data_IF_488516030023
#
_entry.id   IF_488516030023
#
_cell.length_a   1.000
_cell.length_b   1.000
_cell.length_c   1.000
_cell.angle_alpha   90.00
_cell.angle_beta   90.00
_cell.angle_gamma   90.00
#
_symmetry.space_group_name_H-M   'P 1'
#
loop_
_entity.id
_entity.type
_entity.pdbx_description
1 polymer ?
#
# COMPACT_ATOMS: atom_id res chain seq x y z
N UNK A 1 33.54 60.22 -25.58
CA UNK A 1 33.93 59.34 -24.32
C UNK A 1 32.55 58.73 -23.42
N UNK A 2 32.20 57.50 -24.25
CA UNK A 2 31.17 57.32 -23.65
C UNK A 2 31.56 55.90 -22.57
N UNK A 3 31.16 56.30 -21.41
CA UNK A 3 31.45 55.07 -20.33
C UNK A 3 30.09 54.33 -20.09
N UNK A 4 30.44 52.86 -20.47
CA UNK A 4 29.45 51.83 -20.19
C UNK A 4 29.58 51.34 -18.79
N UNK A 5 28.46 51.55 -18.16
CA UNK A 5 28.31 50.78 -16.75
C UNK A 5 28.38 49.45 -17.10
N UNK A 6 29.50 49.14 -16.34
CA UNK A 6 29.47 47.89 -15.61
C UNK A 6 28.69 47.14 -15.30
N UNK A 7 28.13 45.98 -16.05
CA UNK A 7 27.11 45.18 -15.08
C UNK A 7 27.83 44.55 -14.15
N UNK A 8 27.95 44.29 -13.02
CA UNK A 8 28.94 43.49 -12.17
C UNK A 8 27.62 42.37 -11.85
N UNK A 9 27.55 41.07 -12.91
CA UNK A 9 27.28 39.60 -12.68
C UNK A 9 27.91 39.62 -11.19
N UNK A 10 26.85 40.14 -9.78
CA UNK A 10 27.34 39.38 -8.78
C UNK A 10 26.48 37.61 -8.87
N UNK A 11 27.06 36.48 -8.83
CA UNK A 11 27.15 35.46 -8.32
C UNK A 11 26.17 35.04 -7.26
N UNK A 12 24.86 35.47 -7.30
CA UNK A 12 24.03 34.84 -6.36
C UNK A 12 23.85 33.88 -7.03
N UNK A 13 24.16 33.05 -7.46
CA UNK A 13 23.83 31.52 -7.14
C UNK A 13 23.74 30.56 -5.59
N UNK A 14 22.11 30.73 -5.64
CA UNK A 14 21.33 30.32 -4.64
C UNK A 14 22.45 28.88 -3.46
N UNK A 15 23.50 29.07 -2.88
CA UNK A 15 24.22 28.40 -1.91
C UNK A 15 23.14 27.45 -1.10
N UNK A 16 22.04 27.17 -2.11
CA UNK A 16 20.84 25.98 -0.98
C UNK A 16 21.17 24.65 -0.65
N UNK A 17 22.94 24.95 -0.58
CA UNK A 17 22.88 23.10 -0.30
C UNK A 17 23.71 22.86 0.69
N UNK A 18 23.69 23.69 1.97
CA UNK A 18 24.56 23.73 2.76
C UNK A 18 23.66 23.62 4.33
N UNK A 19 22.72 23.28 4.20
CA UNK A 19 21.68 22.83 5.71
C UNK A 19 20.59 22.31 5.37
N UNK A 20 20.60 21.16 4.46
CA UNK A 20 18.70 19.87 4.87
C UNK A 20 19.06 19.35 5.71
N UNK A 21 19.55 19.41 6.88
CA UNK A 21 18.78 18.73 8.49
C UNK A 21 17.92 18.01 8.36
N UNK A 22 17.54 16.93 7.99
CA UNK A 22 16.70 16.10 7.93
C UNK A 22 15.93 16.05 9.69
N UNK A 23 14.64 16.54 9.61
CA UNK A 23 13.67 16.70 10.92
C UNK A 23 14.19 15.17 11.54
N UNK A 24 13.72 15.48 13.10
CA UNK A 24 14.25 14.64 13.98
C UNK A 24 13.33 13.30 13.56
N UNK A 25 11.49 13.43 12.79
CA UNK A 25 10.69 12.80 12.53
C UNK A 25 11.14 11.75 11.54
N UNK A 26 12.34 11.90 10.88
CA UNK A 26 12.97 11.36 9.38
C UNK A 26 13.76 9.91 9.91
N UNK A 27 14.25 10.30 11.15
CA UNK A 27 15.18 9.84 11.98
C UNK A 27 15.02 8.41 12.93
N UNK A 28 13.85 8.98 13.50
CA UNK A 28 13.11 8.63 14.76
C UNK A 28 12.38 7.32 13.43
N UNK A 29 12.19 7.91 12.47
CA UNK A 29 11.04 6.83 11.68
C UNK A 29 12.46 5.53 11.29
N UNK A 30 13.49 5.74 10.82
CA UNK A 30 14.33 5.24 10.28
C UNK A 30 15.04 4.05 11.19
N UNK A 31 15.22 4.79 12.51
CA UNK A 31 15.33 3.66 13.70
C UNK A 31 14.48 3.01 13.99
N UNK A 32 13.17 3.12 14.30
CA UNK A 32 12.05 2.14 14.23
C UNK A 32 12.17 1.07 13.50
N UNK A 33 12.35 1.36 11.75
CA UNK A 33 12.21 0.72 11.32
C UNK A 33 13.60 -0.81 11.16
N UNK A 34 14.45 0.43 11.26
CA UNK A 34 15.84 -0.59 11.31
C UNK A 34 16.04 -1.51 12.89
N UNK A 35 15.39 -0.91 13.85
CA UNK A 35 14.45 -1.67 15.21
C UNK A 35 13.75 -2.88 14.89
N UNK A 36 12.37 -3.10 13.86
CA UNK A 36 12.17 -3.93 13.43
C UNK A 36 12.46 -4.71 12.76
N UNK A 37 13.53 -4.40 11.38
CA UNK A 37 14.16 -5.34 10.82
C UNK A 37 15.13 -6.12 11.96
N UNK A 38 15.77 -5.36 12.47
CA UNK A 38 16.69 -6.16 13.56
C UNK A 38 15.96 -7.54 14.17
N UNK A 39 14.83 -7.03 14.88
CA UNK A 39 14.18 -7.71 15.57
C UNK A 39 13.38 -8.93 14.65
N UNK A 40 13.46 -8.57 13.21
CA UNK A 40 13.01 -9.96 12.54
C UNK A 40 14.03 -10.92 12.45
N UNK A 41 15.26 -10.44 12.20
CA UNK A 41 15.95 -11.07 11.67
C UNK A 41 16.61 -11.90 13.28
N UNK A 42 16.62 -11.63 14.28
CA UNK A 42 16.91 -11.76 15.75
C UNK A 42 15.89 -13.19 15.95
N UNK A 43 14.62 -13.07 15.89
CA UNK A 43 13.15 -13.72 16.15
C UNK A 43 13.12 -14.92 15.42
N UNK A 44 13.09 -14.60 13.75
CA UNK A 44 12.78 -15.64 12.73
C UNK A 44 13.85 -15.86 11.56
N UNK A 45 15.45 -15.60 11.62
CA UNK A 45 16.61 -15.40 10.68
C UNK A 45 16.54 -16.90 10.36
N UNK A 46 16.33 -17.70 11.53
CA UNK A 46 17.08 -19.03 11.00
C UNK A 46 16.27 -19.41 10.59
N UNK A 47 14.21 -19.46 10.65
CA UNK A 47 13.41 -19.99 9.67
C UNK A 47 13.49 -18.91 8.37
N UNK A 48 14.18 -18.27 7.84
CA UNK A 48 14.33 -17.98 6.34
C UNK A 48 15.18 -18.24 5.71
N UNK A 49 15.26 -18.06 4.14
CA UNK A 49 15.89 -18.44 3.61
C UNK A 49 17.04 -17.56 3.12
N UNK A 50 18.04 -17.62 2.43
CA UNK A 50 19.17 -16.90 1.83
C UNK A 50 18.29 -15.38 1.21
N UNK A 51 17.23 -16.05 0.18
CA UNK A 51 16.19 -14.85 -0.17
C UNK A 51 15.72 -14.19 0.31
N UNK A 52 14.74 -14.65 1.16
CA UNK A 52 14.41 -13.73 2.72
C UNK A 52 15.18 -12.96 3.40
N UNK A 53 16.12 -13.20 3.69
CA UNK A 53 17.18 -12.55 4.31
C UNK A 53 17.47 -11.60 3.54
N UNK A 54 17.73 -11.65 2.24
CA UNK A 54 18.30 -10.22 1.04
C UNK A 54 16.83 -9.64 0.75
N UNK A 55 15.59 -10.03 0.85
CA UNK A 55 14.59 -9.26 0.93
C UNK A 55 14.24 -8.23 2.06
N UNK A 56 14.55 -8.94 3.47
CA UNK A 56 13.99 -7.87 4.87
C UNK A 56 15.22 -7.10 4.65
N UNK A 57 16.71 -7.26 4.22
CA UNK A 57 17.81 -6.35 4.13
C UNK A 57 17.51 -5.39 3.37
N UNK A 58 17.00 -5.61 2.18
CA UNK A 58 17.24 -4.77 0.88
C UNK A 58 15.39 -3.49 1.58
N UNK A 59 14.80 -4.40 1.86
CA UNK A 59 13.38 -3.88 2.77
C UNK A 59 13.31 -2.58 3.51
N UNK A 60 14.36 -2.81 4.43
CA UNK A 60 14.26 -1.64 5.32
C UNK A 60 15.32 -0.37 4.77
N UNK A 61 16.15 -0.49 4.05
CA UNK A 61 16.00 0.79 3.52
C UNK A 61 15.83 1.61 2.23
N UNK A 62 14.67 0.32 1.47
CA UNK A 62 13.66 0.60 0.39
C UNK A 62 12.26 1.24 1.14
N UNK A 63 11.90 0.65 2.81
CA UNK A 63 10.75 1.88 3.47
C UNK A 63 11.36 3.18 3.79
N UNK A 64 13.04 3.25 4.72
CA UNK A 64 13.13 4.09 4.95
C UNK A 64 13.56 5.19 3.91
N UNK A 65 13.72 5.18 3.15
CA UNK A 65 13.87 5.94 1.84
C UNK A 65 12.78 6.07 0.77
N UNK A 66 11.51 5.21 1.34
CA UNK A 66 10.23 5.95 0.58
C UNK A 66 9.60 6.86 1.85
N UNK A 67 9.85 6.34 2.82
CA UNK A 67 9.28 7.33 4.15
C UNK A 67 9.86 8.67 4.27
N UNK A 68 10.92 9.04 3.68
CA UNK A 68 11.80 10.23 3.35
C UNK A 68 11.23 11.04 1.96
N UNK A 69 11.03 10.03 1.21
CA UNK A 69 10.50 10.39 -0.11
C UNK A 69 8.93 11.21 0.23
N UNK A 70 8.01 10.35 0.76
CA UNK A 70 6.52 10.46 0.62
C UNK A 70 6.03 10.20 1.87
N UNK A 71 6.23 11.40 2.92
CA UNK A 71 6.14 11.28 4.47
C UNK A 71 4.42 10.64 4.73
N UNK A 72 3.32 11.13 4.01
CA UNK A 72 2.51 10.37 4.33
C UNK A 72 2.00 8.94 4.31
N UNK A 73 3.40 8.35 3.49
CA UNK A 73 3.75 6.47 3.91
C UNK A 73 3.63 6.30 5.05
N UNK A 74 4.50 7.18 5.82
CA UNK A 74 4.54 6.74 7.04
C UNK A 74 3.73 6.10 8.30
N UNK A 75 2.37 7.02 8.16
CA UNK A 75 1.05 6.43 8.89
C UNK A 75 0.64 5.32 8.15
N UNK A 76 0.70 5.67 6.89
CA UNK A 76 -0.03 4.21 6.18
C UNK A 76 0.78 2.75 6.63
N UNK A 77 1.88 2.68 6.32
CA UNK A 77 2.51 1.72 6.67
C UNK A 77 2.64 1.43 8.22
N UNK A 78 2.79 2.32 9.34
CA UNK A 78 2.60 1.97 10.89
C UNK A 78 1.19 1.36 10.81
N UNK A 79 -0.11 2.07 10.14
CA UNK A 79 -1.62 2.15 10.52
C UNK A 79 -1.73 0.24 10.52
N UNK A 80 -0.89 0.40 9.03
CA UNK A 80 -1.43 -0.95 8.67
C UNK A 80 -0.72 -2.01 8.94
N UNK A 81 0.80 -2.01 9.45
CA UNK A 81 1.27 -2.79 10.00
C UNK A 81 1.04 -3.38 11.77
N UNK A 82 0.36 -2.66 12.50
CA UNK A 82 -0.56 -2.01 13.08
C UNK A 82 -1.61 -3.33 13.37
N UNK A 83 -2.50 -2.63 11.82
CA UNK A 83 -3.63 -3.52 11.71
C UNK A 83 -3.75 -5.21 11.36
N UNK A 84 -2.93 -5.42 10.29
CA UNK A 84 -2.07 -6.35 10.59
C UNK A 84 -1.64 -7.46 11.96
N UNK A 85 -0.42 -6.96 12.65
CA UNK A 85 -0.35 -7.17 13.92
C UNK A 85 -1.65 -7.80 14.40
N UNK A 86 -2.58 -6.82 14.82
CA UNK A 86 -3.56 -7.36 15.49
C UNK A 86 -4.57 -8.03 14.64
N UNK A 87 -4.66 -7.92 13.61
CA UNK A 87 -5.45 -9.24 13.14
C UNK A 87 -4.60 -10.40 13.31
N UNK A 88 -3.91 -10.88 13.46
CA UNK A 88 -2.74 -12.31 13.28
C UNK A 88 -3.06 -12.49 15.08
N UNK A 89 -2.57 -11.61 15.80
CA UNK A 89 -2.85 -11.89 17.16
C UNK A 89 -4.24 -12.14 17.61
N UNK A 90 -5.45 -11.70 16.99
CA UNK A 90 -6.66 -12.40 17.43
C UNK A 90 -7.01 -13.71 16.63
N UNK A 91 -5.96 -14.10 15.33
CA UNK A 91 -6.27 -15.07 14.92
C UNK A 91 -5.97 -16.49 15.55
N UNK A 92 -4.71 -15.97 16.41
CA UNK A 92 -3.65 -16.99 16.67
C UNK A 92 -4.08 -17.27 18.97
N UNK A 93 -5.29 -16.49 18.74
CA UNK A 93 -6.00 -17.03 20.42
C UNK A 93 -6.52 -18.41 19.95
N UNK A 94 -6.79 -18.95 19.06
CA UNK A 94 -7.06 -20.43 18.85
C UNK A 94 -6.46 -21.23 17.47
N UNK A 95 -6.12 -22.32 17.76
CA UNK A 95 -5.04 -22.56 16.65
C UNK A 95 -5.59 -24.02 16.26
N UNK A 96 -5.62 -24.42 15.41
CA UNK A 96 -5.73 -25.89 14.49
C UNK A 96 -4.39 -26.53 14.34
N UNK A 97 -4.57 -27.32 13.95
CA UNK A 97 -3.30 -28.48 13.30
C UNK A 97 -2.11 -27.85 12.65
N UNK A 98 -2.83 -26.65 11.94
CA UNK A 98 -1.68 -26.20 11.10
C UNK A 98 -1.34 -24.34 11.68
N UNK A 99 -1.95 -24.14 12.32
CA UNK A 99 -1.43 -22.87 12.71
C UNK A 99 -2.99 -22.36 13.49
N UNK A 100 -2.91 -20.82 12.93
CA UNK A 100 -4.46 -20.05 13.54
C UNK A 100 -5.46 -20.68 12.86
N UNK A 101 -6.64 -21.00 13.72
CA UNK A 101 -7.84 -21.13 13.42
C UNK A 101 -8.75 -20.50 13.11
N UNK A 102 -8.69 -20.38 11.29
CA UNK A 102 -9.29 -19.67 10.22
C UNK A 102 -10.68 -19.10 10.19
N UNK A 103 -11.66 -20.31 10.60
CA UNK A 103 -12.69 -20.29 11.38
C UNK A 103 -13.23 -18.75 12.49
N UNK A 104 -12.37 -18.80 12.64
CA UNK A 104 -11.88 -17.60 13.87
C UNK A 104 -12.51 -15.66 12.64
N UNK A 105 -12.33 -16.09 11.65
CA UNK A 105 -12.50 -14.53 10.62
C UNK A 105 -13.93 -14.12 10.74
N UNK A 106 -14.78 -15.56 11.20
CA UNK A 106 -15.98 -15.42 10.74
C UNK A 106 -17.03 -15.60 12.35
N UNK A 107 -16.21 -14.91 13.36
CA UNK A 107 -16.57 -15.30 14.78
C UNK A 107 -16.51 -13.85 15.56
N UNK A 108 -14.92 -13.70 15.07
CA UNK A 108 -13.97 -12.18 16.07
C UNK A 108 -14.71 -11.36 15.68
N UNK A 109 -15.70 -10.71 16.29
CA UNK A 109 -15.98 -9.38 15.57
C UNK A 109 -14.97 -8.83 15.26
N UNK A 110 -13.88 -8.32 15.46
CA UNK A 110 -13.30 -7.31 14.36
C UNK A 110 -12.60 -8.17 13.54
N UNK A 111 -12.65 -9.35 13.46
CA UNK A 111 -12.11 -10.08 12.34
C UNK A 111 -13.15 -9.89 11.16
N UNK A 112 -14.26 -10.36 11.60
CA UNK A 112 -15.67 -10.43 10.73
C UNK A 112 -15.54 -9.39 10.08
N UNK A 113 -16.04 -7.98 10.54
CA UNK A 113 -16.35 -6.67 10.28
C UNK A 113 -15.53 -5.87 9.43
N UNK A 114 -13.70 -6.30 10.03
CA UNK A 114 -12.94 -5.24 9.33
C UNK A 114 -11.65 -5.96 9.10
N UNK A 115 -11.12 -7.04 9.48
CA UNK A 115 -9.72 -7.26 9.64
C UNK A 115 -9.34 -8.30 9.02
N UNK A 116 -10.33 -9.42 8.58
CA UNK A 116 -10.36 -10.60 7.89
C UNK A 116 -9.89 -10.23 6.63
N UNK A 117 -9.35 -11.09 5.91
CA UNK A 117 -8.93 -10.24 4.67
C UNK A 117 -9.68 -10.01 3.09
N UNK A 118 -11.00 -11.21 3.37
CA UNK A 118 -11.62 -10.59 2.56
C UNK A 118 -12.57 -9.69 2.91
N UNK A 119 -12.86 -9.30 4.40
CA UNK A 119 -13.80 -8.30 5.02
C UNK A 119 -13.02 -6.60 4.81
N UNK A 120 -11.73 -7.15 5.00
CA UNK A 120 -10.86 -5.50 4.51
C UNK A 120 -11.18 -5.54 3.04
N UNK A 121 -10.90 -6.32 2.11
CA UNK A 121 -10.86 -5.79 0.69
C UNK A 121 -12.30 -5.50 -0.02
N UNK A 122 -13.35 -6.40 1.02
CA UNK A 122 -14.58 -5.34 0.94
C UNK A 122 -14.83 -3.77 0.88
N UNK A 123 -14.28 -3.92 2.28
CA UNK A 123 -14.03 -1.79 3.03
C UNK A 123 -13.01 -1.06 1.92
N UNK A 124 -12.38 -2.03 1.31
CA UNK A 124 -11.42 -0.78 -0.02
C UNK A 124 -12.56 -0.91 -1.19
N UNK A 125 -13.49 -1.87 -1.31
CA UNK A 125 -14.34 -1.67 -2.59
C UNK A 125 -14.89 -0.31 -2.07
N UNK A 126 -15.94 -0.43 -1.12
CA UNK A 126 -16.86 0.35 -0.93
C UNK A 126 -16.23 1.70 -0.66
N UNK A 127 -14.84 1.97 0.31
CA UNK A 127 -14.44 3.13 -0.32
C UNK A 127 -13.87 3.75 -1.31
N UNK A 128 -13.39 2.57 -2.40
CA UNK A 128 -12.71 3.12 -3.36
C UNK A 128 -14.22 3.70 -4.14
N UNK A 129 -15.31 2.92 -4.41
CA UNK A 129 -16.49 3.77 -4.90
C UNK A 129 -16.96 5.19 -4.43
N UNK A 130 -17.27 5.10 -2.58
CA UNK A 130 -17.59 6.22 -2.12
C UNK A 130 -16.44 7.32 -2.58
N UNK A 131 -14.97 6.85 -2.62
CA UNK A 131 -14.14 8.12 -3.06
C UNK A 131 -14.32 8.44 -4.24
N UNK A 132 -14.56 7.75 -5.73
CA UNK A 132 -15.15 8.17 -6.63
C UNK A 132 -16.29 9.01 -6.89
N UNK A 133 -17.52 8.70 -5.88
CA UNK A 133 -18.74 9.55 -5.76
C UNK A 133 -18.03 11.43 -5.30
N UNK A 134 -17.72 11.08 -4.10
CA UNK A 134 -16.86 12.61 -3.61
C UNK A 134 -15.89 13.23 -4.47
N UNK A 135 -15.01 12.96 -5.01
CA UNK A 135 -14.07 13.00 -6.43
C UNK A 135 -15.43 14.11 -7.35
N UNK A 136 -16.44 12.97 -7.95
CA UNK A 136 -17.42 13.62 -8.69
C UNK A 136 -18.23 14.48 -8.31
N UNK A 137 -18.53 14.54 -7.44
CA UNK A 137 -18.74 15.37 -6.04
C UNK A 137 -18.29 17.23 -6.58
N UNK A 138 -17.01 16.92 -5.62
CA UNK A 138 -15.89 18.10 -6.22
C UNK A 138 -16.00 18.58 -7.82
N UNK A 139 -15.63 17.89 -8.39
CA UNK A 139 -15.46 18.08 -10.39
C UNK A 139 -16.72 18.84 -9.89
N UNK A 140 -18.03 18.30 -9.83
CA UNK A 140 -19.54 19.10 -10.65
C UNK A 140 -19.59 20.35 -10.01
N UNK A 141 -19.52 20.12 -8.56
CA UNK A 141 -20.12 21.39 -7.84
C UNK A 141 -18.71 22.38 -7.48
N UNK A 142 -17.76 22.13 -8.10
CA UNK A 142 -16.35 22.88 -7.97
C UNK A 142 -16.10 23.13 -6.54
N UNK A 143 -16.20 22.23 -6.25
CA UNK A 143 -16.25 22.27 -4.45
C UNK A 143 -14.99 21.38 -3.68
N UNK A 144 -14.10 22.27 -3.56
CA UNK A 144 -12.36 21.60 -2.54
C UNK A 144 -12.76 21.03 -1.39
N UNK A 145 -14.03 21.06 -0.35
CA UNK A 145 -14.16 19.38 0.42
C UNK A 145 -14.84 18.39 -0.52
N UNK A 146 -15.21 18.80 -1.40
CA UNK A 146 -15.58 17.29 -2.25
C UNK A 146 -14.36 16.51 -2.63
N UNK A 147 -13.86 17.27 -3.36
CA UNK A 147 -12.21 16.82 -3.47
C UNK A 147 -11.12 16.22 -2.01
N UNK A 148 -11.23 16.84 -1.10
CA UNK A 148 -10.61 16.64 0.26
C UNK A 148 -11.36 15.55 0.74
N UNK A 149 -12.54 15.15 0.40
CA UNK A 149 -13.31 14.06 1.37
C UNK A 149 -13.19 12.52 0.35
N UNK A 150 -13.21 12.76 -1.12
CA UNK A 150 -12.44 11.68 -1.59
C UNK A 150 -11.06 11.04 -1.71
N UNK A 151 -10.49 11.94 -1.58
CA UNK A 151 -8.72 11.92 -1.52
C UNK A 151 -8.75 11.48 -0.02
N UNK A 152 -9.90 11.74 1.29
CA UNK A 152 -9.50 11.06 2.67
C UNK A 152 -10.18 9.57 2.58
N UNK A 153 -10.71 9.53 1.70
CA UNK A 153 -11.91 8.11 1.60
C UNK A 153 -10.76 6.99 0.77
N UNK A 154 -10.28 7.63 0.08
CA UNK A 154 -9.01 6.91 -1.20
C UNK A 154 -8.21 7.02 -0.27
N UNK A 155 -7.16 7.38 1.01
CA UNK A 155 -6.83 7.19 1.49
C UNK A 155 -6.60 5.67 2.47
N UNK A 156 -8.19 5.86 3.03
CA UNK A 156 -8.62 5.00 4.09
C UNK A 156 -8.70 3.39 3.35
N UNK A 157 -9.47 3.56 1.67
CA UNK A 157 -9.60 2.11 1.10
C UNK A 157 -8.28 1.76 1.00
N UNK A 158 -6.90 2.83 0.50
CA UNK A 158 -5.43 2.05 0.41
C UNK A 158 -5.56 1.58 1.49
N UNK A 159 -5.56 2.15 2.73
CA UNK A 159 -5.15 1.33 4.34
C UNK A 159 -6.05 0.09 4.51
N UNK A 160 -7.25 0.14 3.88
CA UNK A 160 -7.97 -1.42 3.60
C UNK A 160 -7.38 -1.98 3.20
N UNK A 161 -7.15 -1.87 1.74
CA UNK A 161 -6.27 -2.81 0.77
C UNK A 161 -5.07 -3.91 1.20
N UNK A 162 -4.36 -2.73 1.35
CA UNK A 162 -2.39 -2.77 2.63
C UNK A 162 -3.24 -3.68 3.44
N UNK A 163 -4.01 -3.69 4.53
CA UNK A 163 -4.10 -4.53 5.38
C UNK A 163 -4.81 -6.06 5.17
N UNK A 164 -5.72 -5.58 4.13
CA UNK A 164 -6.39 -7.02 3.36
C UNK A 164 -5.24 -7.51 2.51
N UNK A 165 -4.28 -7.38 1.89
CA UNK A 165 -3.47 -8.25 1.46
C UNK A 165 -2.26 -8.62 2.22
N UNK A 166 -2.03 -8.02 3.33
CA UNK A 166 -0.74 -8.09 4.36
C UNK A 166 -1.47 -9.53 5.36
N UNK A 167 -2.92 -9.54 5.72
CA UNK A 167 -4.10 -10.29 6.47
C UNK A 167 -3.77 -11.63 6.06
N UNK A 168 -4.28 -11.57 4.25
CA UNK A 168 -4.34 -12.50 3.11
C UNK A 168 -2.59 -13.61 2.88
N UNK A 169 -1.83 -12.96 3.55
CA UNK A 169 -0.56 -13.22 3.51
C UNK A 169 -0.30 -14.25 4.47
N UNK A 170 -0.80 -13.15 5.41
CA UNK A 170 -0.69 -14.19 6.76
C UNK A 170 -1.90 -15.24 6.87
N UNK A 171 -3.04 -15.18 6.24
CA UNK A 171 -4.05 -16.27 6.11
C UNK A 171 -3.45 -17.10 5.75
N UNK A 172 -2.92 -16.95 4.41
CA UNK A 172 -2.55 -17.97 3.04
C UNK A 172 -1.46 -19.35 4.05
N UNK A 173 -1.02 -18.91 4.75
CA UNK A 173 0.30 -19.59 5.85
C UNK A 173 -0.18 -20.35 6.78
N UNK A 174 -1.82 -20.22 6.82
CA UNK A 174 -2.13 -20.86 8.33
C UNK A 174 -3.27 -21.92 7.81
N UNK A 175 -3.23 -22.56 6.41
CA UNK A 175 -4.06 -23.25 5.66
C UNK A 175 -3.43 -24.63 5.64
N UNK A 176 -2.51 -24.94 5.19
CA UNK A 176 -1.85 -26.06 5.02
C UNK A 176 -0.04 -25.71 4.31
N UNK A 177 0.86 -26.79 4.35
CA UNK A 177 2.40 -26.40 4.30
C UNK A 177 2.75 -25.47 2.86
N UNK A 178 2.10 -26.41 2.27
CA UNK A 178 2.53 -25.80 0.53
C UNK A 178 1.57 -24.95 -0.29
N UNK A 179 0.35 -24.25 0.87
CA UNK A 179 -0.54 -23.34 0.19
C UNK A 179 0.06 -21.53 0.60
N UNK A 180 0.83 -21.51 1.66
CA UNK A 180 1.52 -20.29 2.13
C UNK A 180 1.77 -19.66 0.78
N UNK A 181 1.62 -18.14 0.12
CA UNK A 181 2.40 -17.52 -0.68
C UNK A 181 1.61 -15.94 -0.75
N UNK A 182 2.73 -15.10 -0.83
CA UNK A 182 2.43 -13.45 -1.17
C UNK A 182 1.45 -13.59 -2.08
N UNK A 183 0.22 -12.53 -1.46
CA UNK A 183 -1.01 -12.04 -1.88
C UNK A 183 -0.53 -11.33 -3.57
N UNK A 184 -0.30 -11.94 -4.58
CA UNK A 184 0.21 -11.21 -5.90
C UNK A 184 0.00 -12.84 -6.99
N UNK A 185 -0.65 -13.77 -6.58
CA UNK A 185 -0.49 -15.16 -7.31
C UNK A 185 -1.78 -14.96 -8.31
N UNK A 186 -2.54 -15.08 -7.84
CA UNK A 186 -3.76 -14.66 -8.99
C UNK A 186 -4.23 -13.79 -9.54
N UNK A 187 -5.51 -13.54 -10.28
CA UNK A 187 -5.73 -12.48 -11.03
C UNK A 187 -6.90 -12.13 -9.82
N UNK A 188 -7.57 -12.39 -9.14
CA UNK A 188 -8.14 -11.13 -8.30
C UNK A 188 -7.18 -10.68 -6.95
N UNK A 189 -6.20 -11.38 -6.50
CA UNK A 189 -5.22 -10.76 -6.10
C UNK A 189 -4.29 -9.44 -6.61
N UNK A 190 -3.98 -9.65 -8.32
CA UNK A 190 -3.44 -8.61 -8.99
C UNK A 190 -4.55 -7.55 -8.50
N UNK A 191 -5.53 -7.72 -8.73
CA UNK A 191 -6.77 -6.89 -9.18
C UNK A 191 -6.81 -5.49 -7.89
N UNK A 192 -6.82 -6.22 -6.78
CA UNK A 192 -6.25 -5.56 -5.09
C UNK A 192 -5.49 -4.77 -5.50
N UNK A 193 -4.00 -5.47 -6.00
CA UNK A 193 -2.78 -4.82 -5.86
C UNK A 193 -3.21 -3.59 -7.20
N UNK A 194 -3.67 -4.02 -8.26
CA UNK A 194 -3.83 -3.20 -8.80
C UNK A 194 -4.33 -1.86 -8.45
N UNK A 195 -5.66 -2.18 -7.92
CA UNK A 195 -6.63 -1.14 -7.41
C UNK A 195 -6.14 -0.01 -6.31
N UNK A 196 -5.46 -0.58 -5.24
CA UNK A 196 -4.79 0.39 -4.70
C UNK A 196 -3.41 1.02 -5.13
N UNK A 197 -2.64 0.15 -5.71
CA UNK A 197 -1.05 0.99 -6.61
C UNK A 197 -1.78 2.48 -7.04
N UNK A 198 -2.89 2.12 -8.18
CA UNK A 198 -3.29 2.48 -9.05
C UNK A 198 -3.54 4.46 -8.18
N UNK A 199 -4.69 3.98 -6.84
CA UNK A 199 -4.86 5.20 -5.84
C UNK A 199 -3.97 5.80 -5.32
N UNK A 200 -3.10 4.64 -4.56
CA UNK A 200 -1.84 5.27 -4.00
C UNK A 200 -0.72 6.21 -5.13
N UNK A 201 -0.59 6.04 -6.10
CA UNK A 201 0.27 7.07 -7.36
C UNK A 201 -1.05 8.25 -7.54
N UNK A 202 -1.75 7.85 -7.94
CA UNK A 202 -2.88 9.09 -7.71
C UNK A 202 -2.67 10.40 -6.65
N UNK A 203 -2.74 9.74 -5.05
CA UNK A 203 -2.94 10.35 -3.86
C UNK A 203 -1.42 10.80 -3.80
N UNK A 204 -0.22 10.14 -4.38
CA UNK A 204 0.81 11.16 -4.74
C UNK A 204 1.22 12.02 -5.51
N UNK A 205 0.47 11.80 -6.81
CA UNK A 205 0.24 13.01 -7.72
C UNK A 205 -0.44 14.23 -7.01
N UNK A 206 -1.49 13.46 -6.26
CA UNK A 206 -1.74 14.80 -6.02
C UNK A 206 -1.51 15.74 -4.46
N UNK A 207 -0.76 14.82 -3.60
CA UNK A 207 -0.48 15.64 -2.87
C UNK A 207 1.26 16.34 -3.28
N UNK A 208 1.91 15.62 -4.36
CA UNK A 208 2.95 16.48 -4.80
C UNK A 208 2.28 17.69 -5.80
N UNK A 209 1.68 17.82 -6.62
CA UNK A 209 1.16 19.22 -7.21
C UNK A 209 0.36 20.14 -6.26
N UNK A 210 -0.47 19.86 -5.11
CA UNK A 210 -0.79 20.80 -4.67
C UNK A 210 0.34 21.28 -3.68
N UNK A 211 1.47 20.70 -3.17
CA UNK A 211 2.20 21.10 -2.86
C UNK A 211 3.12 22.42 -3.38
N UNK A 212 3.29 21.76 -4.92
CA UNK A 212 3.99 22.85 -6.01
C UNK A 212 2.61 24.53 -5.90
N UNK A 213 1.48 23.93 -5.60
CA UNK A 213 0.54 24.85 -5.87
C UNK A 213 -0.38 24.63 -6.66
N UNK A 214 -0.50 23.69 -7.38
CA UNK A 214 -1.51 23.66 -8.73
C UNK A 214 -2.16 22.32 -7.60
N UNK A 215 -3.60 22.49 -8.47
CA UNK A 215 -4.85 21.74 -7.66
C UNK A 215 -5.31 20.67 -9.10
N UNK A 216 -4.96 19.60 -8.92
CA UNK A 216 -5.18 18.40 -9.53
C UNK A 216 -6.44 17.59 -9.28
N UNK A 217 -7.46 18.42 -8.22
CA UNK A 217 -8.77 17.64 -7.70
C UNK A 217 -9.63 17.35 -8.59
N UNK A 218 -9.76 17.62 -9.45
CA UNK A 218 -10.79 17.53 -10.62
C UNK A 218 -10.48 16.02 -11.13
N UNK A 219 -9.26 15.45 -11.65
CA UNK A 219 -8.26 14.82 -12.55
C UNK A 219 -8.68 13.41 -11.59
N UNK A 220 -8.89 13.40 -10.62
CA UNK A 220 -9.26 12.04 -9.37
C UNK A 220 -10.84 11.80 -9.47
N UNK A 221 -11.16 12.58 -10.06
CA UNK A 221 -13.21 11.80 -10.87
C UNK A 221 -12.69 10.66 -11.60
N UNK A 222 -12.12 11.05 -12.58
CA UNK A 222 -11.35 10.02 -13.99
C UNK A 222 -10.33 9.33 -13.53
N UNK A 223 -9.54 9.51 -12.41
CA UNK A 223 -8.45 8.20 -12.05
C UNK A 223 -9.54 7.35 -11.33
N UNK A 224 -10.11 7.73 -10.57
CA UNK A 224 -10.94 6.48 -9.44
C UNK A 224 -12.70 6.28 -10.07
N UNK A 225 -12.70 6.23 -11.55
CA UNK A 225 -13.40 6.10 -12.43
C UNK A 225 -12.74 4.15 -12.81
N UNK A 226 -12.04 4.68 -13.19
CA UNK A 226 -10.93 3.25 -14.03
C UNK A 226 -10.42 1.89 -12.25
N UNK A 227 -10.30 3.08 -11.70
CA UNK A 227 -9.96 2.27 -10.04
C UNK A 227 -11.42 1.29 -9.81
N UNK A 228 -12.76 1.98 -9.92
CA UNK A 228 -14.07 1.78 -10.00
C UNK A 228 -14.65 0.75 -10.54
N UNK A 229 -14.12 0.44 -11.76
CA UNK A 229 -13.40 -0.02 -13.30
C UNK A 229 -13.10 -1.80 -12.17
N UNK A 230 -11.92 -1.29 -11.90
CA UNK A 230 -11.34 -2.79 -11.33
C UNK A 230 -11.80 -3.14 -10.21
N UNK A 231 -12.44 -2.41 -9.52
CA UNK A 231 -12.89 -3.02 -8.19
C UNK A 231 -14.25 -3.44 -8.47
N UNK A 232 -15.26 -3.34 -9.60
CA UNK A 232 -16.16 -3.61 -10.12
C UNK A 232 -15.94 -5.11 -10.88
N UNK A 233 -14.79 -5.24 -11.67
CA UNK A 233 -14.52 -6.50 -12.06
C UNK A 233 -14.55 -7.22 -10.85
N UNK A 234 -13.57 -6.83 -9.73
CA UNK A 234 -12.54 -7.52 -8.65
C UNK A 234 -14.27 -8.24 -7.73
N UNK A 235 -15.52 -7.85 -7.54
CA UNK A 235 -16.23 -7.88 -7.16
C UNK A 235 -17.47 -9.02 -7.82
N UNK A 236 -17.50 -8.56 -9.18
CA UNK A 236 -17.80 -9.76 -9.86
C UNK A 236 -16.75 -10.71 -10.05
N UNK A 237 -16.04 -11.24 -10.03
CA UNK A 237 -14.88 -12.08 -10.47
C UNK A 237 -14.65 -13.27 -9.18
N UNK A 238 -15.16 -12.27 -7.78
CA UNK A 238 -15.09 -12.99 -6.47
C UNK A 238 -16.28 -13.99 -6.50
N UNK A 239 -17.41 -13.01 -6.64
CA UNK A 239 -18.71 -13.32 -6.93
C UNK A 239 -19.27 -15.11 -7.43
N UNK A 240 -18.82 -14.27 -8.97
CA UNK A 240 -19.31 -15.66 -10.07
C UNK A 240 -18.44 -16.38 -10.01
N UNK A 241 -17.14 -16.22 -9.55
CA UNK A 241 -16.00 -17.53 -10.09
C UNK A 241 -15.81 -18.24 -9.04
N UNK A 242 -15.72 -17.38 -7.60
CA UNK A 242 -15.46 -18.13 -6.19
C UNK A 242 -13.95 -17.76 -6.10
N UNK A 243 -13.67 -16.59 -6.62
CA UNK A 243 -12.16 -16.61 -6.60
C UNK A 243 -11.35 -15.52 -5.76
N UNK A 244 -12.09 -15.18 -4.44
CA UNK A 244 -11.89 -14.72 -3.24
C UNK A 244 -11.31 -16.07 -2.08
N UNK A 245 -11.26 -17.04 -2.71
CA UNK A 245 -10.53 -17.97 -1.62
C UNK A 245 -8.95 -18.13 -2.11
N UNK A 246 -8.75 -18.74 -1.02
CA UNK A 246 -7.24 -19.12 -0.89
C UNK A 246 -7.06 -20.85 -1.42
N UNK A 247 -6.48 -20.41 -2.85
CA UNK A 247 -6.73 -22.24 -3.55
C UNK A 247 -4.90 -22.46 -3.59
N UNK A 248 -4.54 -23.34 -3.52
CA UNK A 248 -3.13 -23.98 -3.79
C UNK A 248 -2.80 -23.35 -5.48
N UNK A 249 -1.28 -22.85 -5.85
CA UNK A 249 -0.87 -22.15 -6.56
C UNK A 249 -0.96 -23.51 -7.81
N UNK A 250 -1.11 -23.49 -8.58
CA UNK A 250 -0.25 -24.36 -10.44
C UNK A 250 1.48 -24.27 -9.67
N UNK A 251 1.77 -25.42 -10.24
CA UNK A 251 3.20 -25.53 -10.12
C UNK A 251 4.26 -24.66 -10.66
N UNK A 252 3.68 -24.01 -11.80
CA UNK A 252 4.00 -23.14 -12.80
C UNK A 252 4.46 -21.48 -12.06
N UNK A 253 3.51 -21.37 -11.01
CA UNK A 253 3.71 -20.08 -10.12
C UNK A 253 4.52 -20.18 -8.96
N UNK A 254 4.93 -21.45 -8.51
CA UNK A 254 5.87 -21.43 -7.40
C UNK A 254 7.17 -20.80 -7.24
N UNK A 255 7.69 -20.52 -8.67
CA UNK A 255 8.99 -19.65 -9.13
C UNK A 255 9.10 -18.88 -8.03
N UNK A 256 10.92 -18.21 -7.57
CA UNK A 256 11.04 -17.58 -6.86
C UNK A 256 10.75 -15.97 -8.03
N UNK A 257 11.35 -16.08 -9.18
CA UNK A 257 11.00 -15.34 -10.52
C UNK A 257 9.71 -14.46 -10.23
N UNK A 258 8.37 -14.97 -9.77
CA UNK A 258 7.40 -14.72 -9.80
C UNK A 258 7.34 -13.90 -8.87
N UNK A 259 7.51 -14.12 -7.55
CA UNK A 259 7.42 -12.78 -6.30
C UNK A 259 7.83 -11.85 -7.03
N UNK A 260 8.97 -11.36 -7.54
CA UNK A 260 9.77 -10.28 -7.92
C UNK A 260 9.16 -9.37 -9.62
N UNK A 261 8.74 -10.22 -10.25
CA UNK A 261 8.62 -9.54 -11.64
C UNK A 261 7.06 -9.20 -11.78
N UNK A 262 5.94 -10.04 -11.38
CA UNK A 262 4.94 -9.43 -11.20
C UNK A 262 4.67 -8.37 -10.43
N UNK A 263 4.40 -8.11 -9.33
CA UNK A 263 5.04 -6.73 -8.77
C UNK A 263 5.23 -5.78 -9.80
N UNK A 264 6.54 -6.01 -9.96
CA UNK A 264 7.32 -4.98 -11.29
C UNK A 264 6.96 -4.31 -12.07
N UNK A 265 5.75 -5.65 -12.65
CA UNK A 265 4.94 -5.13 -14.15
C UNK A 265 3.72 -4.80 -13.52
N UNK A 266 2.99 -4.81 -12.43
CA UNK A 266 2.06 -4.08 -11.79
C UNK A 266 2.50 -2.94 -11.64
N UNK A 267 4.08 -2.03 -10.48
CA UNK A 267 3.99 -0.87 -10.98
C UNK A 267 4.30 -0.35 -11.91
N UNK A 268 4.90 -1.28 -13.01
CA UNK A 268 5.27 -0.45 -14.57
C UNK A 268 4.02 -0.16 -15.53
N UNK A 269 2.87 -0.84 -14.98
CA UNK A 269 1.32 -0.90 -15.92
C UNK A 269 0.66 -0.21 -15.10
N UNK A 270 0.78 0.12 -13.85
CA UNK A 270 -0.34 0.78 -12.95
C UNK A 270 0.10 1.88 -12.86
N UNK A 271 1.10 2.74 -13.45
CA UNK A 271 1.74 4.20 -13.35
C UNK A 271 1.98 4.74 -14.99
N UNK A 272 0.97 4.00 -15.58
CA UNK A 272 0.86 4.17 -17.18
C UNK A 272 -0.36 4.48 -17.60
#
# INVERSE_FOLDING_TARGET
MSTSPSVGVADDLPTGLTDLKRPPSDWLFAVVVLALAAWGFWRFGDAMDVYEQAILLAAAPSVIAMGWFWRPVRLLLLASGLATWGAAALYLRTTDDWGADLAQGEQIFWLKYFLSSQSAILWMSVLFFMSTVFYWIGLLSRSATGTRLGSRIAWAGVFMAITGTLVRWFESHQIAPDIGHIPVSNLYEVFVLFAWLTTAFWLYYEDRFEKMGQSLGSLGAFVMLVVSAAVGFLLWYAVVRGASEIQPLVPALQSWWMKLHVPANFIGYGTF
#
